data_IF_727553820826
#
_entry.id   IF_727553820826
#
_cell.length_a   1.000
_cell.length_b   1.000
_cell.length_c   1.000
_cell.angle_alpha   90.00
_cell.angle_beta   90.00
_cell.angle_gamma   90.00
#
_symmetry.space_group_name_H-M   'P 1'
#
loop_
_entity.id
_entity.type
_entity.pdbx_description
1 polymer ?
#
# COMPACT_ATOMS: atom_id res chain seq x y z
N UNK A 1 6.19 6.77 6.55
CA UNK A 1 7.13 6.09 6.62
C UNK A 1 8.12 5.39 7.02
N UNK A 2 8.66 4.53 6.97
CA UNK A 2 9.30 3.82 7.70
C UNK A 2 10.86 3.44 7.27
N UNK A 3 12.42 2.84 7.94
CA UNK A 3 13.07 2.73 7.81
C UNK A 3 13.49 1.57 7.55
N UNK A 4 14.29 0.73 6.40
CA UNK A 4 14.40 -0.30 6.10
C UNK A 4 15.67 -0.79 6.91
N UNK A 5 15.93 -1.90 6.71
CA UNK A 5 17.54 -2.66 7.24
C UNK A 5 18.07 -2.40 6.00
N UNK A 6 19.38 -2.10 6.56
CA UNK A 6 20.59 -1.74 5.80
C UNK A 6 20.52 -0.21 5.71
N UNK A 7 19.98 0.47 5.96
CA UNK A 7 19.51 2.09 5.77
C UNK A 7 18.74 2.57 5.17
N UNK A 8 18.08 1.86 4.10
CA UNK A 8 17.53 2.73 3.40
C UNK A 8 15.66 2.62 3.78
N UNK A 9 14.92 3.29 3.16
CA UNK A 9 13.79 3.68 3.73
C UNK A 9 12.23 3.35 3.05
N UNK A 10 10.93 3.34 3.05
CA UNK A 10 9.71 3.43 2.18
C UNK A 10 8.78 4.37 2.62
N UNK A 11 8.47 4.69 1.67
CA UNK A 11 7.08 5.61 1.72
C UNK A 11 5.99 5.41 1.24
N UNK A 12 5.02 5.79 1.97
CA UNK A 12 3.70 6.02 1.61
C UNK A 12 2.94 7.13 0.99
N UNK A 13 2.01 7.10 0.59
CA UNK A 13 1.14 8.45 -0.13
C UNK A 13 -0.13 7.91 -0.75
N UNK A 14 -0.65 8.75 -0.79
CA UNK A 14 -2.12 9.15 -1.37
C UNK A 14 -2.13 9.70 -2.73
N UNK A 15 -2.72 9.48 -4.39
CA UNK A 15 -2.62 10.05 -5.15
C UNK A 15 -3.88 9.56 -5.72
N UNK A 16 -4.29 10.73 -6.93
CA UNK A 16 -5.44 10.34 -7.95
C UNK A 16 -4.46 8.82 -8.13
N UNK A 17 -5.61 7.56 -8.13
CA UNK A 17 -5.18 6.58 -8.90
C UNK A 17 -5.35 6.56 -10.34
N UNK A 18 -4.23 5.43 -10.87
CA UNK A 18 -4.39 5.59 -12.41
C UNK A 18 -5.23 5.70 -13.03
N UNK A 19 -5.38 6.81 -13.66
CA UNK A 19 -6.76 6.61 -14.78
C UNK A 19 -6.89 5.38 -15.70
N UNK A 20 -5.61 4.57 -15.96
CA UNK A 20 -5.82 3.64 -16.96
C UNK A 20 -6.18 2.23 -16.56
N UNK A 21 -6.33 2.09 -14.81
CA UNK A 21 -7.01 0.84 -14.16
C UNK A 21 -8.07 1.28 -13.98
N UNK A 22 -9.14 2.31 -14.86
CA UNK A 22 -10.28 2.94 -14.23
C UNK A 22 -11.02 2.94 -13.23
N UNK A 23 -9.93 3.67 -12.56
CA UNK A 23 -10.68 3.76 -10.93
C UNK A 23 -11.20 5.54 -11.05
N UNK A 24 -11.56 5.74 -10.11
CA UNK A 24 -12.79 6.38 -9.62
C UNK A 24 -11.89 7.32 -8.45
N UNK A 25 -11.40 8.01 -7.70
CA UNK A 25 -10.69 8.04 -6.54
C UNK A 25 -9.24 8.42 -6.20
N UNK A 26 -8.82 8.54 -4.94
CA UNK A 26 -7.29 8.43 -4.84
C UNK A 26 -7.03 6.77 -4.75
N UNK A 27 -5.76 6.53 -4.60
CA UNK A 27 -5.00 5.30 -4.42
C UNK A 27 -4.22 5.14 -3.60
N UNK A 28 -3.58 4.24 -2.59
CA UNK A 28 -2.46 4.36 -1.90
C UNK A 28 -1.25 3.84 -2.96
N UNK A 29 -0.08 4.28 -3.07
CA UNK A 29 1.21 4.05 -3.38
C UNK A 29 2.37 3.83 -2.59
N UNK A 30 3.19 3.32 -2.86
CA UNK A 30 4.51 2.79 -2.32
C UNK A 30 5.68 3.02 -3.34
N UNK A 31 6.93 3.21 -2.10
CA UNK A 31 8.38 3.53 -2.65
C UNK A 31 9.02 3.22 -2.06
N UNK A 32 10.27 2.09 -2.63
CA UNK A 32 11.36 2.36 -1.26
C UNK A 32 12.54 3.17 -1.76
N UNK A 33 13.85 3.45 -0.90
CA UNK A 33 14.84 4.01 -1.36
C UNK A 33 16.18 3.71 -0.89
N UNK A 34 17.10 3.20 -1.20
CA UNK A 34 18.52 2.59 -0.57
C UNK A 34 18.50 4.03 0.47
N UNK A 35 19.78 3.94 1.58
CA UNK A 35 20.25 4.56 2.25
C UNK A 35 20.62 5.54 1.48
N UNK A 36 20.90 5.77 0.17
CA UNK A 36 21.49 6.87 -0.71
C UNK A 36 20.66 8.16 -0.85
N UNK A 37 19.51 7.62 -0.44
CA UNK A 37 17.66 8.34 -1.33
C UNK A 37 17.35 7.47 -2.70
N UNK A 38 18.08 6.79 -3.08
CA UNK A 38 18.13 6.29 -4.50
C UNK A 38 16.92 5.32 -4.86
N UNK A 39 15.87 5.93 -5.70
CA UNK A 39 14.89 5.08 -5.68
C UNK A 39 15.46 3.38 -6.36
N UNK A 40 14.70 2.60 -5.34
CA UNK A 40 14.61 0.63 -5.82
C UNK A 40 13.69 0.25 -7.09
N UNK A 41 13.09 0.72 -7.25
CA UNK A 41 12.16 0.45 -8.10
C UNK A 41 11.77 1.70 -9.32
N UNK A 42 11.58 1.34 -11.03
CA UNK A 42 11.26 2.45 -12.01
C UNK A 42 10.10 3.17 -11.08
N UNK A 43 9.08 2.45 -11.33
CA UNK A 43 7.87 3.25 -11.02
C UNK A 43 7.32 3.36 -9.68
N UNK A 44 6.52 4.13 -8.92
CA UNK A 44 5.70 3.63 -7.95
C UNK A 44 4.67 2.89 -8.21
N UNK A 45 4.08 2.11 -6.89
CA UNK A 45 3.72 1.13 -6.93
C UNK A 45 2.32 1.13 -6.03
N UNK A 46 0.71 1.01 -6.81
CA UNK A 46 0.30 1.07 -6.36
C UNK A 46 -0.16 -0.15 -5.36
N UNK A 47 -0.95 0.05 -3.71
CA UNK A 47 -0.77 -1.02 -2.72
C UNK A 47 -2.33 -1.55 -2.78
N UNK A 48 -3.02 -0.90 -3.01
CA UNK A 48 -4.43 -0.64 -3.19
C UNK A 48 -5.26 -1.66 -4.10
N UNK A 49 -5.66 -2.50 -4.56
CA UNK A 49 -6.43 -3.41 -5.42
C UNK A 49 -7.94 -2.72 -5.46
N UNK A 50 -8.55 -2.21 -4.80
CA UNK A 50 -10.09 -1.97 -4.79
C UNK A 50 -9.53 -0.37 -5.59
N UNK A 51 -10.38 0.17 -6.49
CA UNK A 51 -10.64 1.14 -7.45
C UNK A 51 -11.36 1.98 -7.54
N UNK A 52 -12.59 1.54 -6.86
CA UNK A 52 -13.57 2.05 -6.52
C UNK A 52 -13.29 3.06 -5.32
N UNK A 53 -13.98 4.03 -5.14
CA UNK A 53 -14.22 4.79 -3.64
C UNK A 53 -12.66 5.80 -3.87
N UNK A 54 -12.52 6.36 -2.21
CA UNK A 54 -11.13 6.92 -1.96
C UNK A 54 -10.52 5.98 -1.04
N UNK A 55 -9.16 5.83 -1.13
CA UNK A 55 -7.78 5.16 -0.41
C UNK A 55 -7.09 5.98 0.36
N UNK A 56 -6.92 5.98 1.72
CA UNK A 56 -6.26 6.85 1.99
C UNK A 56 -5.96 6.69 3.49
N UNK A 57 -4.81 7.46 4.22
CA UNK A 57 -4.69 7.67 5.59
C UNK A 57 -3.94 6.59 5.39
N UNK A 58 -2.54 6.39 4.51
CA UNK A 58 -1.77 4.89 4.75
C UNK A 58 -0.94 5.13 5.86
N UNK A 59 -0.58 3.88 6.63
CA UNK A 59 1.05 4.05 7.00
C UNK A 59 1.56 2.81 6.84
N UNK A 60 2.76 2.35 7.53
CA UNK A 60 4.03 1.57 6.75
C UNK A 60 4.40 1.16 7.81
N UNK A 61 4.83 -0.12 7.92
CA UNK A 61 5.87 -0.60 9.15
C UNK A 61 6.70 -1.94 7.77
N UNK A 62 7.98 -2.44 8.64
CA UNK A 62 8.84 -2.95 8.37
C UNK A 62 9.26 -4.18 9.28
N UNK A 63 9.58 -4.90 8.83
CA UNK A 63 10.18 -6.18 9.88
C UNK A 63 12.11 -5.67 9.41
N UNK A 64 12.99 -6.77 10.28
CA UNK A 64 14.05 -7.26 10.01
C UNK A 64 14.61 -7.94 8.96
N UNK A 65 13.74 -8.17 8.30
CA UNK A 65 14.01 -9.29 7.20
C UNK A 65 13.51 -8.48 5.59
N UNK A 66 13.20 -6.93 5.90
CA UNK A 66 12.46 -6.09 5.21
C UNK A 66 11.19 -6.36 4.69
N UNK A 67 10.27 -7.17 5.08
CA UNK A 67 9.46 -7.50 4.73
C UNK A 67 8.30 -6.20 5.09
N UNK A 68 7.51 -6.17 4.64
CA UNK A 68 6.21 -4.79 4.85
C UNK A 68 4.90 -4.93 5.03
N UNK A 69 4.14 -4.04 5.67
CA UNK A 69 3.04 -4.19 6.17
C UNK A 69 2.87 -2.92 5.91
N UNK A 70 1.65 -2.47 4.52
CA UNK A 70 0.93 -1.33 4.69
C UNK A 70 -0.69 -1.71 4.87
N UNK A 71 -1.49 -0.67 5.78
CA UNK A 71 -2.76 -0.75 5.79
C UNK A 71 -2.99 0.68 5.48
N UNK A 72 -4.67 1.22 4.97
CA UNK A 72 -5.21 2.03 5.04
C UNK A 72 -7.05 1.43 4.97
N UNK A 73 -7.03 3.25 4.72
CA UNK A 73 -8.68 3.24 5.48
C UNK A 73 -9.20 3.05 3.47
N UNK A 74 -10.13 2.14 3.50
CA UNK A 74 -11.03 2.00 1.76
C UNK A 74 -12.43 2.78 2.16
N UNK A 75 -12.58 3.08 1.28
CA UNK A 75 -14.33 3.41 1.12
C UNK A 75 -14.73 2.52 0.08
N UNK A 76 -15.91 1.89 -0.04
CA UNK A 76 -16.87 1.49 -0.93
C UNK A 76 -16.67 -0.18 -1.49
N UNK A 77 -14.78 -0.38 -1.02
CA UNK A 77 -14.40 -1.57 -0.72
C UNK A 77 -15.43 -2.89 -0.67
N UNK A 78 -16.09 -2.47 0.42
CA UNK A 78 -17.15 -3.68 0.97
C UNK A 78 -18.57 -3.09 1.27
N UNK A 79 -18.85 -1.85 0.32
CA UNK A 79 -20.02 -1.34 0.38
C UNK A 79 -20.60 -0.40 1.38
N UNK A 80 -18.92 -0.45 2.30
CA UNK A 80 -19.17 0.87 3.93
C UNK A 80 -18.71 2.28 3.43
N UNK A 81 -19.09 3.07 4.13
CA UNK A 81 -18.00 4.25 3.94
C UNK A 81 -16.72 4.60 4.33
N UNK A 82 -16.44 3.31 4.86
CA UNK A 82 -14.78 3.17 4.96
C UNK A 82 -14.20 2.23 5.96
N UNK A 83 -13.58 1.21 5.68
CA UNK A 83 -13.10 0.11 6.51
C UNK A 83 -11.47 0.49 6.57
N UNK A 84 -10.48 -0.50 7.72
CA UNK A 84 -9.43 -0.87 7.59
C UNK A 84 -8.72 -1.92 6.61
N UNK A 85 -8.15 -1.59 5.66
CA UNK A 85 -7.46 -2.82 4.89
C UNK A 85 -6.45 -2.77 5.30
N UNK A 86 -5.68 -3.83 4.94
CA UNK A 86 -3.80 -4.00 4.77
C UNK A 86 -3.49 -4.96 3.86
N UNK A 87 -2.00 -4.83 3.49
CA UNK A 87 -1.41 -5.87 2.72
C UNK A 87 -0.29 -5.75 2.88
N UNK A 88 0.52 -7.02 2.74
CA UNK A 88 1.34 -7.50 2.98
C UNK A 88 2.53 -7.86 2.02
N UNK A 89 4.30 -7.44 1.68
CA UNK A 89 4.92 -7.58 1.04
C UNK A 89 6.10 -8.43 1.48
N UNK A 90 6.82 -9.28 0.77
CA UNK A 90 7.71 -9.90 1.11
C UNK A 90 9.08 -9.28 0.47
N UNK A 91 10.17 -9.71 0.94
CA UNK A 91 11.23 -9.28 0.70
C UNK A 91 11.51 -10.07 -0.66
N UNK A 92 10.87 -11.18 -0.55
CA UNK A 92 11.22 -12.11 -1.80
C UNK A 92 9.95 -12.03 -2.86
N UNK A 93 9.21 -10.49 -2.86
CA UNK A 93 7.96 -10.58 -3.32
C UNK A 93 8.89 -9.36 -4.80
N UNK A 94 8.38 -9.97 -5.82
CA UNK A 94 8.46 -9.02 -7.24
C UNK A 94 7.40 -7.60 -6.69
N UNK A 95 7.58 -7.01 -5.66
CA UNK A 95 6.45 -6.33 -5.92
C UNK A 95 6.21 -4.96 -7.15
N UNK A 96 7.14 -5.24 -7.92
CA UNK A 96 6.57 -4.49 -9.16
C UNK A 96 5.01 -5.09 -9.98
N UNK A 97 4.92 -6.14 -9.68
CA UNK A 97 3.64 -6.99 -10.13
C UNK A 97 1.86 -6.48 -9.09
N UNK A 98 1.49 -6.31 -9.87
CA UNK A 98 0.27 -5.44 -9.09
C UNK A 98 -0.34 -6.62 -8.02
N UNK A 99 -1.01 -5.89 -6.75
CA UNK A 99 -0.98 -7.10 -5.46
C UNK A 99 -2.30 -7.78 -5.70
N UNK A 100 -2.43 -8.51 -4.74
CA UNK A 100 -3.93 -8.89 -4.26
C UNK A 100 -4.13 -8.80 -3.12
N UNK A 101 -5.12 -8.12 -3.38
CA UNK A 101 -5.73 -7.58 -1.80
C UNK A 101 -6.22 -9.07 -0.53
N UNK A 102 -5.67 -8.84 0.73
CA UNK A 102 -6.19 -9.44 1.19
C UNK A 102 -7.15 -8.89 2.59
N UNK A 103 -8.52 -9.75 2.31
CA UNK A 103 -9.63 -9.26 2.93
C UNK A 103 -9.30 -9.55 4.38
N UNK A 104 -8.89 -8.34 5.59
CA UNK A 104 -8.76 -8.66 6.88
C UNK A 104 -10.45 -8.41 7.21
N UNK A 105 -11.80 -8.85 6.95
CA UNK A 105 -12.79 -8.70 7.33
C UNK A 105 -13.01 -7.90 8.93
N UNK A 106 -13.80 -6.66 8.76
CA UNK A 106 -13.39 -6.41 9.84
C UNK A 106 -14.43 -6.98 11.33
N UNK A 107 -13.74 -7.50 11.97
CA UNK A 107 -14.32 -8.40 13.13
C UNK A 107 -15.40 -7.53 13.90
N UNK A 108 -16.66 -7.04 13.42
CA UNK A 108 -17.13 -6.74 14.27
C UNK A 108 -17.83 -7.03 15.61
N UNK A 109 -17.24 -6.34 16.60
CA UNK A 109 -17.13 -6.76 17.67
C UNK A 109 -18.53 -6.32 18.20
N UNK A 110 -19.95 -7.01 18.57
CA UNK A 110 -21.00 -6.74 19.23
C UNK A 110 -20.89 -6.67 20.75
#
# INVERSE_FOLDING_TARGET
MTSLPGGGFVVTWSSNADETTGGSGNGVFIKRYSAQGIPLEDQQIQVNTTTLGDQYFSSVAADQNGNLAVVWTSEEQDTSEGGVYAQRFTSTDNINVAPTDLTIAPRYHY
#
